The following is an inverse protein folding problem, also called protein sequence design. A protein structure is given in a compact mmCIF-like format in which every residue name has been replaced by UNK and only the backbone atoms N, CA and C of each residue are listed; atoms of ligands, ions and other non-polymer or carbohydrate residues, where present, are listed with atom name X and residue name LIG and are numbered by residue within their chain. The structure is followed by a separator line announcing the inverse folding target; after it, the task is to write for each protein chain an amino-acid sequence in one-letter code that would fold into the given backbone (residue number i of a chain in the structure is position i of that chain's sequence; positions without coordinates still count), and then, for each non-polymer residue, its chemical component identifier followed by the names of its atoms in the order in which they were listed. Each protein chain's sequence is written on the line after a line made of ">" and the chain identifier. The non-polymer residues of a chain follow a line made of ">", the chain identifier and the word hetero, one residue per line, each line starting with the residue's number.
data_IF_032390030305
#
_entry.id   IF_032390030305
#
_cell.length_a   1.000
_cell.length_b   1.000
_cell.length_c   1.000
_cell.angle_alpha   90.00
_cell.angle_beta   90.00
_cell.angle_gamma   90.00
#
_symmetry.space_group_name_H-M   'P 1'
#
loop_
_entity.id
_entity.type
_entity.pdbx_description
1 polymer ?
#
# COMPACT_ATOMS: atom_id res chain seq x y z
N UNK A 1 -2.30 11.53 -25.71
CA UNK A 1 -1.79 10.52 -24.82
C UNK A 1 -1.97 9.08 -24.85
N UNK A 2 -1.15 8.20 -25.30
CA UNK A 2 -0.62 6.58 -25.26
C UNK A 2 -1.92 5.96 -23.84
N UNK A 3 -2.51 5.10 -24.43
CA UNK A 3 -2.89 4.01 -23.54
C UNK A 3 -1.66 3.28 -22.54
N UNK A 4 -0.59 3.06 -22.73
CA UNK A 4 0.84 2.65 -22.51
C UNK A 4 1.18 3.86 -21.40
N UNK A 5 1.05 5.18 -21.71
CA UNK A 5 1.62 6.26 -20.59
C UNK A 5 0.92 6.04 -19.65
N UNK A 6 -0.36 5.41 -19.63
CA UNK A 6 -1.32 5.90 -18.63
C UNK A 6 -1.09 4.37 -17.58
N UNK A 7 -1.17 3.39 -18.27
CA UNK A 7 -0.60 2.36 -17.46
C UNK A 7 0.09 2.38 -16.21
N UNK A 8 1.25 3.18 -16.34
CA UNK A 8 2.05 3.18 -15.35
C UNK A 8 1.80 4.10 -13.90
N UNK A 9 1.01 4.83 -14.20
CA UNK A 9 0.38 5.68 -13.31
C UNK A 9 -1.77 5.26 -12.77
N UNK A 10 -1.80 4.57 -13.61
CA UNK A 10 -3.36 3.73 -13.20
C UNK A 10 -2.80 2.60 -11.84
N UNK A 11 -1.72 1.97 -12.38
CA UNK A 11 -1.41 1.00 -11.57
C UNK A 11 -0.32 1.66 -10.38
N UNK A 12 0.22 2.42 -10.39
CA UNK A 12 0.67 3.58 -9.08
C UNK A 12 -0.52 3.99 -8.11
N UNK A 13 -1.41 4.20 -9.04
CA UNK A 13 -2.74 4.48 -7.77
C UNK A 13 -3.27 3.10 -7.11
N UNK A 14 -3.59 2.10 -8.15
CA UNK A 14 -4.06 0.58 -7.52
C UNK A 14 -3.38 0.05 -6.69
N UNK A 15 -1.61 0.76 -6.38
CA UNK A 15 -0.86 0.03 -5.20
C UNK A 15 -0.96 0.54 -4.08
N UNK A 16 -1.14 2.24 -4.36
CA UNK A 16 -1.27 2.84 -3.29
C UNK A 16 -2.75 2.58 -2.37
N UNK A 17 -3.89 2.57 -3.41
CA UNK A 17 -4.91 2.09 -2.95
C UNK A 17 -5.05 0.65 -2.56
N UNK A 18 -4.08 0.10 -2.51
CA UNK A 18 -3.82 -1.65 -2.48
C UNK A 18 -3.50 -1.33 -0.28
N UNK A 19 -2.20 -0.64 -0.82
CA UNK A 19 -1.73 -0.31 0.29
C UNK A 19 -2.40 0.14 1.52
N UNK A 20 -3.10 1.16 1.17
CA UNK A 20 -3.86 1.81 2.42
C UNK A 20 -4.89 0.32 2.60
N UNK A 21 -5.27 -0.02 1.89
CA UNK A 21 -6.41 -1.23 1.85
C UNK A 21 -5.89 -1.92 3.19
N UNK A 22 -4.54 -2.60 2.72
CA UNK A 22 -3.96 -3.27 3.96
C UNK A 22 -3.59 -2.49 5.20
N UNK A 23 -3.35 -1.33 5.39
CA UNK A 23 -3.55 -1.09 6.57
C UNK A 23 -4.82 -1.01 7.20
N UNK A 24 -5.71 -0.33 6.87
CA UNK A 24 -6.89 -0.61 6.76
C UNK A 24 -7.42 -2.44 7.57
N UNK A 25 -7.27 -3.37 6.72
CA UNK A 25 -7.11 -4.67 7.35
C UNK A 25 -6.42 -4.97 8.52
N UNK A 26 -5.57 -4.31 8.55
CA UNK A 26 -3.86 -4.65 9.73
C UNK A 26 -5.06 -4.23 11.00
N UNK A 27 -5.04 -2.75 10.91
CA UNK A 27 -5.81 -2.28 12.06
C UNK A 27 -6.90 -2.96 12.74
N UNK A 28 -7.94 -3.32 11.48
CA UNK A 28 -9.07 -4.49 11.76
C UNK A 28 -8.58 -5.46 12.54
N UNK A 29 -7.92 -6.59 11.83
CA UNK A 29 -7.55 -7.63 12.25
C UNK A 29 -6.67 -7.47 13.72
N UNK A 30 -5.77 -6.29 14.10
CA UNK A 30 -5.51 -6.35 15.08
C UNK A 30 -6.23 -5.90 16.28
N UNK A 31 -7.60 -5.06 16.47
CA UNK A 31 -8.30 -4.85 17.00
C UNK A 31 -9.11 -6.20 17.64
N UNK A 32 -9.81 -7.15 16.51
CA UNK A 32 -10.57 -8.32 17.21
C UNK A 32 -10.18 -9.49 17.39
N UNK A 33 -8.63 -9.52 17.97
CA UNK A 33 -7.85 -10.62 18.06
C UNK A 33 -6.51 -10.28 18.98
N UNK A 34 -6.74 -11.35 20.30
CA UNK A 34 -5.10 -10.62 21.02
C UNK A 34 -4.11 -11.91 20.02
N UNK A 35 -4.50 -12.39 19.51
CA UNK A 35 -3.55 -13.33 19.14
C UNK A 35 -3.10 -12.68 17.22
N UNK A 36 -4.44 -12.04 16.96
CA UNK A 36 -4.14 -11.35 15.55
C UNK A 36 -3.24 -10.03 15.48
N UNK A 37 -2.61 -9.56 16.95
CA UNK A 37 -1.99 -8.83 17.29
C UNK A 37 -0.20 -8.57 16.17
N UNK A 38 -0.17 -9.29 16.06
CA UNK A 38 0.99 -9.50 15.05
C UNK A 38 1.17 -9.29 13.70
N UNK A 39 0.28 -10.29 13.07
CA UNK A 39 -0.58 -10.35 11.81
C UNK A 39 -1.16 -9.00 11.84
N UNK A 40 -2.11 -8.48 12.46
CA UNK A 40 -2.21 -6.96 12.07
C UNK A 40 -1.11 -5.81 11.86
N UNK A 41 0.10 -5.99 13.28
CA UNK A 41 1.34 -4.93 12.63
C UNK A 41 1.77 -5.40 11.41
N UNK A 42 2.34 -6.75 10.94
CA UNK A 42 3.02 -6.94 9.66
C UNK A 42 2.15 -6.49 8.59
N UNK A 43 0.44 -6.80 8.86
CA UNK A 43 0.21 -5.92 7.67
C UNK A 43 -0.21 -4.31 7.31
N UNK A 44 -0.43 -3.82 8.36
CA UNK A 44 0.07 -2.37 8.96
C UNK A 44 1.45 -1.92 8.26
N UNK A 45 2.34 -2.72 8.60
CA UNK A 45 4.17 -2.30 8.31
C UNK A 45 3.69 -2.32 6.20
N UNK A 46 3.72 -3.50 5.87
CA UNK A 46 3.50 -3.96 4.83
C UNK A 46 2.95 -2.92 3.73
N UNK A 47 1.62 -2.44 4.46
CA UNK A 47 0.60 -1.52 3.66
C UNK A 47 1.27 -0.46 3.97
N UNK A 48 1.89 0.37 4.99
CA UNK A 48 2.54 1.24 4.96
C UNK A 48 3.83 1.88 3.93
N UNK A 49 4.92 0.76 3.62
CA UNK A 49 5.74 0.32 3.04
C UNK A 49 5.14 0.67 1.56
N UNK A 50 4.03 0.17 1.21
CA UNK A 50 3.37 0.03 -0.53
C UNK A 50 2.94 1.65 -0.55
N UNK A 51 1.87 2.21 0.65
CA UNK A 51 1.82 3.68 -0.08
C UNK A 51 2.75 4.19 0.63
N UNK A 52 4.18 4.32 0.83
CA UNK A 52 5.46 5.14 0.53
C UNK A 52 6.30 5.22 -0.73
N UNK A 53 6.23 4.00 -1.06
CA UNK A 53 6.80 3.42 -2.71
C UNK A 53 6.47 4.23 -3.70
N UNK A 54 4.94 5.01 -3.16
CA UNK A 54 4.49 5.11 -4.57
C UNK A 54 4.77 7.17 -4.52
N UNK A 55 5.02 7.40 -3.64
CA UNK A 55 5.68 9.12 -3.66
C UNK A 55 7.34 8.91 -3.88
N UNK A 56 7.79 8.14 -2.86
CA UNK A 56 9.42 8.01 -2.72
C UNK A 56 9.89 7.04 -4.23
N UNK A 57 9.10 6.26 -5.06
CA UNK A 57 9.30 6.03 -6.61
C UNK A 57 9.36 7.62 -7.63
N UNK A 58 8.31 8.07 -7.29
CA UNK A 58 8.82 9.65 -8.08
C UNK A 58 9.08 10.67 -7.77
N UNK A 59 10.46 10.79 -6.15
CA UNK A 59 10.88 11.69 -5.73
C UNK A 59 12.11 10.95 -6.59
N UNK A 60 12.89 9.42 -6.29
CA UNK A 60 14.15 8.45 -7.00
C UNK A 60 13.89 8.81 -8.32
N UNK A 61 13.00 9.42 -9.23
CA UNK A 61 13.28 9.05 -10.78
C UNK A 61 12.81 7.79 -11.12
N UNK A 62 12.95 6.53 -10.15
CA UNK A 62 12.39 5.14 -10.51
C UNK A 62 11.25 5.10 -11.48
N UNK A 63 10.58 6.07 -11.31
CA UNK A 63 9.38 6.26 -12.19
C UNK A 63 8.74 7.53 -12.70
#
# INVERSE_FOLDING_TARGET
>A
MSLFEAMPLAFRDALVIIGALCVVAGMVVRQLTPAGRGLGMSLIVVGCMMVIAGPLGRTFGFW
#
